data_IF_092184480945
#
_entry.id   IF_092184480945
#
_cell.length_a   1.000
_cell.length_b   1.000
_cell.length_c   1.000
_cell.angle_alpha   90.00
_cell.angle_beta   90.00
_cell.angle_gamma   90.00
#
_symmetry.space_group_name_H-M   'P 1'
#
loop_
_entity.id
_entity.type
_entity.pdbx_description
1 polymer ?
#
# COMPACT_ATOMS: atom_id res chain seq x y z
N UNK A 1 25.76 60.59 37.85
CA UNK A 1 26.54 59.53 37.59
C UNK A 1 26.29 58.52 36.91
N UNK A 2 25.65 58.12 35.07
CA UNK A 2 24.91 57.60 34.69
C UNK A 2 25.66 56.18 34.36
N UNK A 3 24.27 55.29 34.62
CA UNK A 3 24.61 53.60 34.87
C UNK A 3 24.53 53.08 33.13
N UNK A 4 25.64 52.19 32.79
CA UNK A 4 25.01 51.77 31.49
C UNK A 4 24.20 50.74 31.67
N UNK A 5 23.32 50.91 30.62
CA UNK A 5 21.95 49.69 30.19
C UNK A 5 22.72 48.58 29.41
N UNK A 6 22.73 47.40 29.95
CA UNK A 6 23.23 46.42 29.17
C UNK A 6 21.89 45.72 28.01
N UNK A 7 22.45 46.00 26.42
CA UNK A 7 20.96 45.38 25.48
C UNK A 7 21.61 44.04 26.07
N UNK A 8 20.79 42.85 26.39
CA UNK A 8 20.75 42.03 25.58
C UNK A 8 20.03 41.51 24.28
N UNK A 9 20.83 41.46 23.31
CA UNK A 9 20.59 40.74 22.42
C UNK A 9 19.77 39.09 22.30
N UNK A 10 18.55 38.75 22.18
CA UNK A 10 18.11 37.78 21.98
C UNK A 10 18.52 37.31 20.85
N UNK A 11 18.76 36.24 20.50
CA UNK A 11 19.38 35.97 19.25
C UNK A 11 17.87 34.77 19.08
N UNK A 12 16.44 35.73 17.94
CA UNK A 12 15.74 34.55 17.85
C UNK A 12 16.03 33.43 16.63
N UNK A 13 16.42 32.26 17.01
CA UNK A 13 16.11 31.13 16.33
C UNK A 13 14.76 30.43 15.55
N UNK A 14 14.98 31.28 14.28
CA UNK A 14 13.33 30.91 13.43
C UNK A 14 14.25 29.88 12.71
N UNK A 15 13.30 28.76 13.38
CA UNK A 15 13.49 27.40 13.09
C UNK A 15 13.14 27.46 11.54
N UNK A 16 13.66 27.01 10.35
CA UNK A 16 13.88 26.86 9.65
C UNK A 16 13.13 25.51 9.28
N UNK A 17 11.77 24.83 9.05
CA UNK A 17 11.63 23.67 9.30
C UNK A 17 11.54 22.99 7.92
N UNK A 18 12.70 21.75 8.12
CA UNK A 18 13.10 21.26 6.59
C UNK A 18 11.79 20.52 5.97
N UNK A 19 11.03 21.22 5.23
CA UNK A 19 9.69 20.48 4.35
C UNK A 19 10.68 19.50 3.26
N UNK A 20 10.79 18.72 3.47
CA UNK A 20 11.75 17.38 2.70
C UNK A 20 10.72 17.90 1.69
N UNK A 21 11.17 17.67 0.15
CA UNK A 21 10.46 17.74 -0.82
C UNK A 21 9.83 15.95 -1.44
N UNK A 22 8.76 15.96 -1.29
CA UNK A 22 8.48 14.75 -2.25
C UNK A 22 8.27 14.61 -3.09
N UNK A 23 8.14 13.53 -4.00
CA UNK A 23 7.92 13.46 -5.14
C UNK A 23 6.15 12.57 -5.15
N UNK A 24 5.16 13.09 -5.72
CA UNK A 24 3.94 12.45 -5.81
C UNK A 24 3.89 11.47 -7.61
N UNK A 25 3.16 10.41 -7.00
CA UNK A 25 3.38 9.94 -8.41
C UNK A 25 1.77 9.05 -8.65
N UNK A 26 2.16 8.61 -9.62
CA UNK A 26 0.79 7.24 -9.85
C UNK A 26 1.73 5.85 -10.46
N UNK A 27 1.12 4.73 -10.10
CA UNK A 27 1.29 3.20 -10.42
C UNK A 27 0.23 2.73 -10.82
N UNK A 28 0.46 2.24 -12.01
CA UNK A 28 -1.40 1.12 -12.04
C UNK A 28 -0.69 -0.23 -12.55
N UNK A 29 -0.71 -1.14 -11.69
CA UNK A 29 -1.08 -2.74 -11.57
C UNK A 29 -2.17 -3.57 -11.84
N UNK A 30 -1.55 -4.73 -12.38
CA UNK A 30 -2.69 -5.48 -12.31
C UNK A 30 -2.10 -6.60 -11.72
N UNK A 31 -3.15 -7.44 -10.48
CA UNK A 31 -2.48 -8.39 -10.02
C UNK A 31 -3.58 -9.44 -10.60
N UNK A 32 -2.30 -10.92 -11.23
CA UNK A 32 -2.86 -11.32 -12.24
C UNK A 32 -3.76 -12.78 -11.36
N UNK A 33 -4.46 -13.36 -10.89
CA UNK A 33 -4.96 -14.59 -10.54
C UNK A 33 -5.00 -15.54 -11.63
N UNK A 34 -5.16 -15.44 -12.86
CA UNK A 34 -5.71 -16.33 -13.90
C UNK A 34 -5.31 -17.93 -13.77
N UNK A 35 -3.92 -17.50 -13.55
CA UNK A 35 -2.87 -18.64 -13.58
C UNK A 35 -2.46 -19.10 -12.03
N UNK A 36 -2.53 -18.34 -11.19
CA UNK A 36 -2.21 -18.73 -10.13
C UNK A 36 -3.42 -17.97 -9.23
N UNK A 37 -4.35 -18.59 -9.14
CA UNK A 37 -5.68 -18.29 -8.04
C UNK A 37 -5.27 -18.22 -6.72
N UNK A 38 -5.68 -17.21 -6.20
CA UNK A 38 -5.55 -17.28 -4.02
C UNK A 38 -6.23 -18.89 -3.76
N UNK A 39 -5.26 -19.38 -2.52
CA UNK A 39 -5.78 -20.59 -2.01
C UNK A 39 -7.00 -19.89 -0.76
N UNK A 40 -7.56 -20.88 -0.43
CA UNK A 40 -8.55 -20.64 0.86
C UNK A 40 -8.22 -21.46 1.78
N UNK A 41 -7.83 -21.11 2.69
CA UNK A 41 -7.83 -22.07 3.85
C UNK A 41 -9.16 -21.84 4.83
N UNK A 42 -10.23 -22.92 4.67
CA UNK A 42 -11.22 -22.53 5.46
C UNK A 42 -10.61 -23.24 6.45
N UNK A 43 -11.43 -22.30 7.73
CA UNK A 43 -10.90 -22.37 9.41
C UNK A 43 -11.68 -22.23 10.21
N UNK A 44 -12.84 -21.67 9.56
CA UNK A 44 -14.03 -21.30 10.72
C UNK A 44 -14.95 -22.42 10.81
N UNK A 45 -16.07 -21.68 10.03
CA UNK A 45 -17.80 -22.96 9.76
C UNK A 45 -17.45 -23.68 8.78
N UNK A 46 -17.79 -24.48 8.43
CA UNK A 46 -17.69 -24.87 6.92
C UNK A 46 -18.47 -23.72 5.93
N UNK A 47 -17.82 -23.63 5.08
CA UNK A 47 -17.60 -22.83 3.39
C UNK A 47 -17.46 -21.27 4.36
N UNK A 48 -17.82 -20.22 3.38
CA UNK A 48 -17.33 -18.88 3.75
C UNK A 48 -17.65 -18.26 5.06
N UNK A 49 -16.81 -18.12 5.75
CA UNK A 49 -16.42 -18.31 7.14
C UNK A 49 -15.62 -17.31 7.68
N UNK A 50 -15.97 -16.49 8.75
CA UNK A 50 -15.18 -15.37 9.92
C UNK A 50 -13.64 -16.27 10.00
N UNK A 51 -13.16 -15.55 9.68
CA UNK A 51 -11.73 -16.46 10.21
C UNK A 51 -11.06 -17.38 9.05
N UNK A 52 -11.86 -17.21 7.88
CA UNK A 52 -10.93 -17.86 6.69
C UNK A 52 -9.73 -17.25 6.06
N UNK A 53 -8.58 -17.82 5.93
CA UNK A 53 -7.61 -16.97 5.06
C UNK A 53 -7.56 -17.23 3.54
N UNK A 54 -7.46 -16.18 2.78
CA UNK A 54 -6.67 -16.06 1.37
C UNK A 54 -5.27 -16.08 1.61
N UNK A 55 -4.44 -16.82 0.97
CA UNK A 55 -3.28 -16.99 0.50
C UNK A 55 -2.99 -16.91 -0.69
N UNK A 56 -2.33 -15.62 -1.50
CA UNK A 56 -1.90 -15.89 -2.60
C UNK A 56 -0.39 -15.33 -2.98
N UNK A 57 0.24 -15.42 -4.47
CA UNK A 57 1.43 -15.39 -4.86
C UNK A 57 1.19 -15.46 -6.78
N UNK A 58 1.01 -14.32 -7.05
CA UNK A 58 0.77 -13.94 -8.14
C UNK A 58 1.23 -12.92 -9.01
N UNK A 59 1.55 -13.22 -10.21
CA UNK A 59 2.12 -12.56 -11.29
C UNK A 59 2.09 -10.97 -10.97
N UNK A 60 2.38 -9.91 -10.94
CA UNK A 60 2.22 -8.65 -10.99
C UNK A 60 2.57 -7.76 -12.44
N UNK A 61 1.41 -7.20 -13.05
CA UNK A 61 1.65 -6.86 -14.37
C UNK A 61 1.47 -5.31 -14.48
N UNK A 62 2.38 -4.79 -15.46
CA UNK A 62 1.75 -3.53 -15.89
C UNK A 62 0.39 -3.22 -16.59
N UNK A 63 -0.06 -1.69 -16.87
CA UNK A 63 -1.38 -1.60 -17.70
C UNK A 63 -1.17 -2.06 -18.40
N UNK A 64 -0.30 -2.59 -19.01
CA UNK A 64 -0.27 -3.12 -21.06
C UNK A 64 -0.23 -4.43 -20.85
N UNK A 65 -0.10 -5.20 -19.96
CA UNK A 65 0.09 -6.51 -19.19
C UNK A 65 1.19 -7.38 -19.55
N UNK A 66 1.98 -6.29 -19.34
CA UNK A 66 3.99 -7.00 -19.26
C UNK A 66 4.21 -7.16 -17.84
N UNK A 67 4.34 -8.22 -17.26
CA UNK A 67 5.01 -8.86 -16.22
C UNK A 67 5.93 -7.89 -15.72
N UNK A 68 5.62 -7.56 -14.26
CA UNK A 68 7.10 -6.48 -13.86
C UNK A 68 7.31 -6.79 -12.45
N UNK A 69 6.65 -8.24 -12.02
CA UNK A 69 7.36 -8.65 -10.36
C UNK A 69 6.19 -9.64 -10.15
N UNK A 70 5.81 -9.28 -9.03
CA UNK A 70 5.29 -10.57 -7.81
C UNK A 70 4.35 -9.81 -7.13
N UNK A 71 2.63 -9.97 -6.78
CA UNK A 71 1.89 -9.69 -6.19
C UNK A 71 1.83 -11.16 -5.00
N UNK A 72 2.06 -10.89 -3.73
CA UNK A 72 1.95 -12.11 -2.58
C UNK A 72 1.32 -11.61 -1.41
N UNK A 73 0.62 -12.25 -0.84
CA UNK A 73 -0.09 -11.70 0.48
C UNK A 73 -1.07 -12.86 0.87
N UNK A 74 -1.68 -12.06 2.23
CA UNK A 74 -2.60 -12.96 2.55
C UNK A 74 -3.43 -12.15 3.36
N UNK A 75 -5.34 -12.71 3.65
CA UNK A 75 -6.40 -11.85 3.80
C UNK A 75 -6.92 -12.80 4.73
N UNK A 76 -7.48 -12.25 5.36
CA UNK A 76 -8.43 -12.87 6.48
C UNK A 76 -9.79 -12.44 6.51
N UNK A 77 -11.21 -13.03 6.32
CA UNK A 77 -12.23 -12.69 6.48
C UNK A 77 -12.79 -12.35 7.66
N UNK A 78 -13.16 -10.91 7.83
CA UNK A 78 -13.84 -10.21 8.92
C UNK A 78 -14.75 -10.36 9.32
N UNK A 79 -15.71 -9.75 6.85
CA UNK A 79 -16.87 -9.91 7.30
C UNK A 79 -17.43 -11.15 6.24
N UNK A 80 -18.69 -12.09 6.12
CA UNK A 80 -18.64 -12.75 5.10
C UNK A 80 -19.61 -11.99 4.23
N UNK A 81 -19.65 -11.68 3.18
CA UNK A 81 -20.35 -11.46 1.76
C UNK A 81 -20.05 -9.91 1.62
N UNK A 82 -18.78 -8.95 2.89
CA UNK A 82 -18.38 -7.88 2.32
C UNK A 82 -16.69 -7.62 2.37
N UNK A 83 -15.98 -8.21 2.89
CA UNK A 83 -14.30 -7.86 2.88
C UNK A 83 -13.93 -8.89 3.78
N UNK A 84 -12.65 -8.66 3.31
CA UNK A 84 -11.14 -9.44 4.24
C UNK A 84 -10.56 -7.92 4.89
N UNK A 85 -9.82 -8.59 6.12
CA UNK A 85 -8.88 -7.52 6.08
C UNK A 85 -7.21 -8.29 5.59
N UNK A 86 -6.47 -7.44 4.80
CA UNK A 86 -5.67 -7.72 3.80
C UNK A 86 -4.35 -7.12 4.72
N UNK A 87 -3.54 -7.81 3.66
CA UNK A 87 -1.85 -7.49 4.11
C UNK A 87 -1.35 -7.78 2.49
N UNK A 88 -0.32 -7.56 1.83
CA UNK A 88 0.41 -7.96 0.45
C UNK A 88 1.46 -7.04 0.07
N UNK A 89 2.52 -7.78 -0.30
CA UNK A 89 3.51 -7.02 -1.23
C UNK A 89 3.60 -7.52 -2.38
N UNK A 90 3.55 -6.06 -3.62
CA UNK A 90 4.29 -5.96 -4.44
C UNK A 90 5.87 -5.83 -4.69
N UNK A 91 6.01 -6.87 -5.37
CA UNK A 91 7.84 -6.91 -5.53
C UNK A 91 8.25 -6.54 -6.32
N UNK A 92 8.89 -6.29 -7.05
CA UNK A 92 9.39 -5.24 -8.38
C UNK A 92 10.34 -5.23 -8.59
N UNK A 93 11.59 -5.59 -9.47
CA UNK A 93 13.15 -5.06 -9.57
C UNK A 93 13.84 -4.49 -9.02
N UNK A 94 13.36 -3.20 -8.54
CA UNK A 94 13.63 -2.35 -7.96
C UNK A 94 13.65 -2.29 -6.35
N UNK A 95 13.03 -2.96 -5.85
CA UNK A 95 12.18 -2.65 -4.21
C UNK A 95 10.79 -3.48 -3.95
N UNK A 96 10.13 -3.16 -3.47
CA UNK A 96 8.72 -3.78 -3.01
C UNK A 96 8.01 -2.63 -2.38
N UNK A 97 7.01 -2.83 -2.50
CA UNK A 97 5.58 -1.79 -1.85
C UNK A 97 4.48 -2.84 -1.31
N UNK A 98 4.63 -2.65 0.01
CA UNK A 98 3.15 -3.46 1.09
C UNK A 98 2.52 -2.45 1.53
N UNK A 99 1.56 -3.36 1.45
CA UNK A 99 0.02 -2.38 1.83
C UNK A 99 -0.75 -3.76 2.80
N UNK A 100 -1.44 -2.69 3.44
CA UNK A 100 -2.63 -3.32 3.96
C UNK A 100 -4.47 -2.30 4.38
N UNK A 101 -4.80 -2.88 4.29
CA UNK A 101 -6.25 -2.41 4.90
C UNK A 101 -7.61 -3.24 4.44
N UNK A 102 -8.61 -2.53 4.49
CA UNK A 102 -10.00 -4.03 3.86
C UNK A 102 -9.60 -4.07 2.17
N UNK A 103 -10.30 -5.24 2.16
CA UNK A 103 -10.63 -5.11 0.38
C UNK A 103 -12.62 -5.93 0.86
N UNK A 104 -12.97 -5.40 -0.26
CA UNK A 104 -14.09 -5.55 -0.37
C UNK A 104 -14.63 -6.80 -1.39
N UNK A 105 -15.33 -7.31 -1.14
CA UNK A 105 -15.97 -8.36 -1.95
C UNK A 105 -16.66 -7.84 -3.17
N UNK A 106 -17.04 -6.77 -3.29
CA UNK A 106 -17.46 -5.74 -4.48
C UNK A 106 -16.84 -4.81 -4.01
N UNK A 107 -16.84 -3.61 -5.27
CA UNK A 107 -16.86 -2.05 -5.67
C UNK A 107 -15.19 -2.28 -5.38
N UNK A 108 -15.00 -0.70 -5.49
CA UNK A 108 -13.59 -0.49 -5.22
C UNK A 108 -13.22 -0.58 -3.59
N UNK A 109 -11.84 -0.95 -3.34
CA UNK A 109 -11.12 -0.76 -2.07
C UNK A 109 -10.36 0.19 -2.24
N UNK A 110 -10.25 1.23 -0.70
CA UNK A 110 -9.16 1.56 -0.57
C UNK A 110 -7.87 1.36 0.81
N UNK A 111 -6.92 0.92 0.51
CA UNK A 111 -5.89 0.26 1.37
C UNK A 111 -4.41 1.31 1.16
N UNK A 112 -4.13 1.37 2.38
CA UNK A 112 -2.93 1.88 2.83
C UNK A 112 -1.63 1.26 2.55
N UNK A 113 -0.54 2.13 1.50
CA UNK A 113 0.24 2.12 1.63
C UNK A 113 1.18 2.28 2.47
N UNK A 114 1.92 0.84 3.35
CA UNK A 114 2.46 0.98 4.83
C UNK A 114 4.08 1.27 4.80
N UNK A 115 4.47 1.07 3.32
CA UNK A 115 5.79 0.97 3.51
C UNK A 115 6.32 0.36 1.82
N UNK A 116 7.97 0.66 1.70
CA UNK A 116 8.14 -0.05 1.03
C UNK A 116 9.68 -0.17 1.25
N UNK A 117 10.41 -0.36 -0.12
CA UNK A 117 12.29 -1.31 0.42
C UNK A 117 13.11 -0.88 -1.31
N UNK A 118 14.04 -0.75 -1.18
CA UNK A 118 14.77 -0.53 -2.75
C UNK A 118 14.49 0.99 -2.64
N UNK A 119 14.21 1.44 -4.35
CA UNK A 119 13.52 2.61 -4.87
C UNK A 119 12.13 3.05 -4.65
N UNK A 120 11.60 2.04 -3.62
CA UNK A 120 9.86 2.66 -3.29
C UNK A 120 10.48 2.64 -1.32
N UNK A 121 11.58 3.04 -0.99
CA UNK A 121 12.14 3.06 0.29
C UNK A 121 11.41 4.45 1.13
N UNK A 122 10.29 4.29 1.55
CA UNK A 122 9.49 5.53 2.33
C UNK A 122 8.47 5.68 1.79
N UNK A 123 7.80 5.09 0.51
CA UNK A 123 6.95 5.54 0.41
C UNK A 123 5.50 5.24 0.82
N UNK A 124 4.67 5.87 0.59
CA UNK A 124 3.50 6.43 1.30
C UNK A 124 2.42 6.67 0.53
N UNK A 125 0.85 6.59 0.86
CA UNK A 125 -0.53 7.00 0.08
C UNK A 125 -1.26 6.00 0.54
N UNK A 126 -1.88 5.17 -1.00
CA UNK A 126 -3.04 5.07 -1.07
C UNK A 126 -3.14 3.62 -2.26
N UNK A 127 -3.92 2.52 -1.99
CA UNK A 127 -3.58 1.95 -3.26
C UNK A 127 -5.70 2.09 -3.62
N UNK A 128 -6.16 2.12 -4.91
CA UNK A 128 -7.26 1.53 -5.01
C UNK A 128 -7.11 0.10 -5.79
N UNK A 129 -8.09 -0.77 -5.03
CA UNK A 129 -8.13 -2.24 -6.10
C UNK A 129 -9.41 -2.34 -6.40
N UNK A 130 -9.72 -2.69 -7.79
CA UNK A 130 -10.75 -3.06 -8.60
C UNK A 130 -10.97 -4.54 -9.14
N UNK A 131 -11.50 -5.15 -8.63
CA UNK A 131 -11.94 -6.51 -8.90
C UNK A 131 -12.56 -5.98 -10.48
N UNK A 132 -12.04 -6.78 -11.25
CA UNK A 132 -12.22 -7.44 -12.64
C UNK A 132 -13.14 -8.04 -13.21
N UNK A 133 -13.77 -9.03 -12.36
CA UNK A 133 -14.13 -10.10 -12.54
C UNK A 133 -13.96 -11.50 -13.75
N UNK A 134 -13.01 -11.17 -13.91
CA UNK A 134 -11.88 -12.15 -14.84
C UNK A 134 -10.81 -12.91 -14.51
N UNK A 135 -10.80 -12.80 -13.33
CA UNK A 135 -9.73 -13.43 -12.22
C UNK A 135 -8.66 -12.07 -12.35
N UNK A 136 -8.44 -11.10 -12.59
CA UNK A 136 -7.54 -9.91 -12.31
C UNK A 136 -8.56 -8.79 -10.96
N UNK A 137 -7.09 -7.98 -10.82
CA UNK A 137 -7.53 -7.06 -9.74
C UNK A 137 -6.63 -5.22 -10.42
N UNK A 138 -7.34 -4.75 -11.00
CA UNK A 138 -6.55 -3.41 -11.58
C UNK A 138 -6.09 -2.67 -9.63
N UNK A 139 -5.09 -2.03 -9.59
CA UNK A 139 -4.68 -2.06 -8.66
C UNK A 139 -3.94 -0.34 -9.05
N UNK A 140 -4.37 1.11 -8.34
CA UNK A 140 -4.23 2.82 -8.62
C UNK A 140 -2.85 2.48 -7.48
N UNK A 141 -1.96 2.85 -7.53
CA UNK A 141 -1.42 3.42 -6.23
C UNK A 141 -1.33 4.73 -6.47
N UNK A 142 -1.30 5.79 -6.05
CA UNK A 142 -1.52 7.11 -5.33
C UNK A 142 0.00 7.89 -4.14
N UNK A 143 0.78 7.68 -4.76
CA UNK A 143 2.09 7.30 -3.88
C UNK A 143 2.69 8.62 -3.32
N UNK A 144 3.66 8.76 -2.66
CA UNK A 144 5.10 9.84 -2.42
C UNK A 144 6.18 9.11 -1.98
N UNK A 145 6.73 10.18 -2.47
CA UNK A 145 8.30 8.79 -1.64
C UNK A 145 9.55 10.37 -1.67
N UNK A 146 9.64 10.18 -0.38
CA UNK A 146 10.85 11.51 -0.17
C UNK A 146 11.79 11.53 -1.32
N UNK A 147 12.59 12.42 -1.30
CA UNK A 147 13.72 12.83 -2.00
C UNK A 147 15.02 12.42 -1.22
#
# INVERSE_FOLDING_TARGET
MHSPVRWILLLSLAGIGACSRETTGTLVTVADARDAPARLADSGAPGDSVGDILAFDQPLLDASGRRIGDNSGVCVRTRVGHSYQCQWTLSLADGSIQVAGREFDRGESAIAIVGGTGAWSGVRGEMTSVNNGDGTFTQTLRYRLPR
#
